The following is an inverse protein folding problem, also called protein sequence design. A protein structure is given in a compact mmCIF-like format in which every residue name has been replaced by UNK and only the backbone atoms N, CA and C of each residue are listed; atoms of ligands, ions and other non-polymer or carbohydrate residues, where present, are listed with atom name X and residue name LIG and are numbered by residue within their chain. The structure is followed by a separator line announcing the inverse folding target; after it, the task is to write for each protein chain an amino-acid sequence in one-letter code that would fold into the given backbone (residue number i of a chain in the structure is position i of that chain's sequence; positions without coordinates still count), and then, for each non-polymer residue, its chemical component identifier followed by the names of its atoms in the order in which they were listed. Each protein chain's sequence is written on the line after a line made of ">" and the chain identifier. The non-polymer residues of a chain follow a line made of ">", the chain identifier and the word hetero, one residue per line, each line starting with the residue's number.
data_IF_557094418356
#
_entry.id   IF_557094418356
#
_cell.length_a   1.000
_cell.length_b   1.000
_cell.length_c   1.000
_cell.angle_alpha   90.00
_cell.angle_beta   90.00
_cell.angle_gamma   90.00
#
_symmetry.space_group_name_H-M   'P 1'
#
loop_
_entity.id
_entity.type
_entity.pdbx_description
1 polymer ?
#
# COMPACT_ATOMS: atom_id res chain seq x y z
N UNK A 1 -3.85 10.69 3.93
CA UNK A 1 -4.14 10.90 2.18
C UNK A 1 -5.17 10.23 1.47
N UNK A 2 -5.16 10.52 0.75
CA UNK A 2 -6.08 9.13 -0.55
C UNK A 2 -5.81 9.51 -1.89
N UNK A 3 -6.34 8.70 -2.39
CA UNK A 3 -6.03 8.45 -3.90
C UNK A 3 -7.35 8.11 -4.39
N UNK A 4 -7.84 8.99 -5.58
CA UNK A 4 -8.88 8.85 -6.35
C UNK A 4 -8.51 8.49 -7.62
N UNK A 5 -8.79 7.63 -8.70
CA UNK A 5 -9.15 7.14 -9.74
C UNK A 5 -9.92 7.17 -10.57
N UNK A 6 -9.93 7.96 -11.92
CA UNK A 6 -11.27 8.22 -12.72
C UNK A 6 -10.76 7.22 -14.02
N UNK A 7 -11.65 6.42 -15.00
CA UNK A 7 -11.97 5.92 -16.21
C UNK A 7 -12.99 6.17 -17.18
N UNK A 8 -13.21 6.52 -18.23
CA UNK A 8 -13.78 6.50 -19.02
C UNK A 8 -14.20 5.19 -19.96
N UNK A 9 -15.32 4.43 -20.22
CA UNK A 9 -15.49 3.54 -21.23
C UNK A 9 -16.65 3.94 -22.58
N UNK A 10 -16.15 3.98 -23.71
CA UNK A 10 -17.27 4.29 -24.51
C UNK A 10 -18.39 3.52 -24.94
N UNK A 11 -18.28 2.00 -24.07
CA UNK A 11 -19.62 1.26 -24.02
C UNK A 11 -20.63 1.07 -23.32
N UNK A 12 -19.92 2.24 -22.28
CA UNK A 12 -21.16 2.85 -21.07
C UNK A 12 -20.86 4.48 -20.58
N UNK A 13 -20.80 5.26 -21.29
CA UNK A 13 -20.75 6.57 -21.55
C UNK A 13 -20.83 7.40 -20.12
N UNK A 14 -22.54 6.48 -19.78
CA UNK A 14 -22.99 7.51 -18.32
C UNK A 14 -22.63 7.02 -17.21
N UNK A 15 -21.48 5.80 -17.19
CA UNK A 15 -20.83 5.36 -16.00
C UNK A 15 -19.63 6.40 -14.78
N UNK A 16 -20.02 6.79 -14.62
CA UNK A 16 -19.09 7.36 -13.62
C UNK A 16 -17.64 7.08 -13.27
N UNK A 17 -17.22 5.89 -13.48
CA UNK A 17 -15.97 5.49 -13.82
C UNK A 17 -14.95 5.92 -12.59
N UNK A 18 -15.66 6.10 -11.44
CA UNK A 18 -14.94 6.94 -10.02
C UNK A 18 -14.56 6.14 -8.83
N UNK A 19 -13.68 5.97 -8.68
CA UNK A 19 -13.24 5.02 -6.87
C UNK A 19 -12.18 5.49 -6.56
N UNK A 20 -12.36 5.75 -5.12
CA UNK A 20 -11.35 6.51 -4.24
C UNK A 20 -11.12 5.34 -2.86
N UNK A 21 -9.43 5.46 -2.47
CA UNK A 21 -9.38 4.59 -1.36
C UNK A 21 -8.57 5.66 -0.08
N UNK A 22 -9.10 6.18 1.11
CA UNK A 22 -8.21 6.51 1.77
C UNK A 22 -7.16 5.51 2.60
N UNK A 23 -6.01 6.12 2.78
CA UNK A 23 -4.60 5.67 3.41
C UNK A 23 -5.40 5.35 4.97
N UNK A 24 -4.99 3.89 5.08
CA UNK A 24 -5.14 3.28 6.47
C UNK A 24 -3.29 3.29 7.52
N UNK A 25 -3.78 3.20 8.63
CA UNK A 25 -2.19 2.83 9.43
C UNK A 25 -1.52 4.11 9.12
N UNK A 26 -1.93 5.89 9.66
CA UNK A 26 -1.00 6.89 8.59
C UNK A 26 0.39 6.86 9.59
N UNK A 27 0.46 6.32 11.15
CA UNK A 27 1.82 6.55 11.57
C UNK A 27 1.87 8.17 11.77
N UNK A 28 1.15 9.08 12.17
CA UNK A 28 1.48 9.99 12.07
C UNK A 28 1.38 11.07 11.16
N UNK A 29 1.17 10.78 9.78
CA UNK A 29 0.95 10.90 8.70
C UNK A 29 -0.91 12.25 8.60
N UNK A 30 -0.77 12.84 7.87
CA UNK A 30 -1.21 14.16 8.26
C UNK A 30 -2.28 13.63 7.23
N UNK A 31 -4.20 13.45 6.68
CA UNK A 31 -4.89 13.06 6.18
C UNK A 31 -5.16 13.90 5.13
N UNK A 32 -4.64 14.88 5.33
CA UNK A 32 -4.79 16.09 4.05
C UNK A 32 -4.46 16.24 2.46
N UNK A 33 -3.81 15.26 2.04
CA UNK A 33 -3.56 15.17 0.77
C UNK A 33 -3.94 13.84 0.43
N UNK A 34 -4.41 14.59 -0.83
CA UNK A 34 -5.20 13.83 -2.01
C UNK A 34 -4.59 13.24 -3.35
N UNK A 35 -4.86 12.30 -3.86
CA UNK A 35 -3.53 11.64 -5.51
C UNK A 35 -4.87 11.72 -6.30
N UNK A 36 -4.88 12.15 -7.60
CA UNK A 36 -5.87 12.43 -8.54
C UNK A 36 -4.99 11.49 -9.50
N UNK A 37 -5.76 10.12 -10.39
CA UNK A 37 -5.15 9.48 -11.15
C UNK A 37 -6.19 9.33 -12.42
N UNK A 38 -5.76 9.61 -13.80
CA UNK A 38 -6.57 9.30 -14.81
C UNK A 38 -5.59 9.53 -16.20
N UNK A 39 -6.06 8.56 -17.11
CA UNK A 39 -6.96 7.01 -16.96
C UNK A 39 -6.54 6.03 -15.72
N UNK A 40 -7.56 5.55 -15.24
CA UNK A 40 -7.50 4.30 -14.74
C UNK A 40 -7.05 3.29 -14.65
N UNK A 41 -6.98 3.40 -16.01
CA UNK A 41 -6.69 1.53 -16.20
C UNK A 41 -8.18 0.82 -16.26
N UNK A 42 -9.09 0.92 -15.77
CA UNK A 42 -10.54 -0.27 -15.76
C UNK A 42 -11.86 0.09 -16.34
N UNK A 43 -12.60 -0.78 -16.37
CA UNK A 43 -13.78 -0.96 -16.96
C UNK A 43 -14.93 -1.81 -16.56
N UNK A 44 -14.75 -1.68 -15.09
CA UNK A 44 -15.97 -2.06 -14.45
C UNK A 44 -15.49 -1.65 -12.56
N UNK A 45 -16.36 -1.78 -11.67
CA UNK A 45 -15.93 -1.39 -10.52
C UNK A 45 -15.40 -2.21 -9.34
N UNK A 46 -15.25 -3.44 -10.43
CA UNK A 46 -14.25 -4.55 -9.23
C UNK A 46 -12.83 -3.94 -9.39
N UNK A 47 -12.51 -3.50 -10.81
CA UNK A 47 -11.25 -3.37 -11.11
C UNK A 47 -10.91 -1.94 -10.46
N UNK A 48 -11.57 -0.74 -10.49
CA UNK A 48 -11.09 0.51 -10.10
C UNK A 48 -11.25 0.51 -8.74
N UNK A 49 -12.30 0.00 -7.87
CA UNK A 49 -11.89 -0.53 -6.49
C UNK A 49 -10.57 -1.16 -6.12
N UNK A 50 -10.43 -2.23 -6.69
CA UNK A 50 -8.84 -2.77 -6.22
C UNK A 50 -8.02 -2.03 -6.63
N UNK A 51 -8.04 -1.26 -8.21
CA UNK A 51 -6.62 -0.32 -8.04
C UNK A 51 -6.78 0.74 -7.83
N UNK A 52 -7.61 1.36 -7.26
CA UNK A 52 -7.31 2.50 -5.93
C UNK A 52 -6.65 2.24 -4.83
N UNK A 53 -7.39 0.64 -4.26
CA UNK A 53 -6.51 -0.12 -3.32
C UNK A 53 -5.18 -0.13 -3.13
N UNK A 54 -5.02 -0.59 -4.71
CA UNK A 54 -3.22 -1.23 -4.99
C UNK A 54 -2.92 0.08 -5.11
N UNK A 55 -2.77 1.02 -5.90
CA UNK A 55 -1.85 2.32 -6.02
C UNK A 55 -1.88 2.75 -4.30
N UNK A 56 -2.66 2.83 -2.95
CA UNK A 56 -2.63 4.04 -1.98
C UNK A 56 -1.80 2.47 -1.21
N UNK A 57 -2.11 1.27 -1.23
CA UNK A 57 -1.15 0.34 -0.33
C UNK A 57 0.48 0.26 -1.02
N UNK A 58 0.87 0.52 -2.19
CA UNK A 58 1.88 1.15 -2.72
C UNK A 58 2.78 2.64 -2.57
N UNK A 59 1.51 3.37 -2.25
CA UNK A 59 2.29 4.31 -1.68
C UNK A 59 2.88 4.41 -0.44
N UNK A 60 1.93 3.59 0.75
CA UNK A 60 2.42 3.22 2.03
C UNK A 60 3.03 2.44 2.43
N UNK A 61 3.87 1.12 1.37
CA UNK A 61 4.86 0.59 1.07
C UNK A 61 6.17 1.03 1.94
N UNK A 62 6.73 1.88 2.24
CA UNK A 62 7.89 2.01 2.10
C UNK A 62 7.23 2.94 3.89
N UNK A 63 6.19 3.18 3.96
CA UNK A 63 6.06 4.49 4.97
C UNK A 63 6.23 3.87 6.79
N UNK A 64 7.03 2.30 6.64
CA UNK A 64 7.43 1.65 7.65
C UNK A 64 8.12 0.55 7.54
N UNK A 65 9.50 0.85 7.64
CA UNK A 65 10.64 0.18 7.45
C UNK A 65 11.42 0.32 8.87
N UNK A 66 12.31 -1.19 8.76
CA UNK A 66 13.49 -1.15 9.80
C UNK A 66 14.45 -1.25 8.98
N UNK A 67 16.24 -1.28 9.45
CA UNK A 67 17.36 -1.99 8.65
C UNK A 67 17.72 -2.65 10.07
N UNK A 68 18.18 -3.38 9.54
CA UNK A 68 18.41 -4.65 10.53
C UNK A 68 19.81 -5.55 10.59
N UNK A 69 20.63 -6.19 11.38
CA UNK A 69 21.67 -6.92 10.91
C UNK A 69 21.28 -8.10 11.41
N UNK A 70 21.58 -9.40 10.93
CA UNK A 70 21.23 -10.87 11.52
C UNK A 70 22.65 -11.32 10.94
N UNK A 71 22.62 -12.54 11.23
CA UNK A 71 23.48 -14.02 11.08
C UNK A 71 22.90 -14.75 10.76
N UNK A 72 21.52 -14.73 10.45
CA UNK A 72 20.19 -15.68 9.83
C UNK A 72 20.31 -15.64 8.01
N UNK A 73 21.03 -16.57 7.73
CA UNK A 73 21.08 -16.65 6.29
C UNK A 73 19.30 -17.40 5.59
N UNK A 74 18.58 -17.25 6.57
CA UNK A 74 16.97 -17.87 5.72
C UNK A 74 16.30 -16.56 5.84
N UNK A 75 16.73 -15.28 5.96
CA UNK A 75 16.25 -14.24 6.12
C UNK A 75 16.97 -13.45 4.58
N UNK A 76 16.01 -13.74 3.95
CA UNK A 76 16.00 -13.28 2.27
C UNK A 76 15.10 -12.38 1.81
N UNK A 77 14.89 -11.54 0.76
CA UNK A 77 13.72 -11.16 0.29
C UNK A 77 12.66 -11.72 0.37
N UNK A 78 11.14 -11.40 0.27
CA UNK A 78 10.10 -12.47 0.51
C UNK A 78 10.04 -12.84 1.99
N UNK A 79 11.00 -13.43 2.75
CA UNK A 79 10.78 -13.83 3.45
C UNK A 79 9.98 -13.37 4.58
N UNK A 80 8.66 -13.68 5.50
CA UNK A 80 8.19 -13.66 6.59
C UNK A 80 8.67 -14.15 8.04
N UNK A 81 8.65 -13.43 8.74
CA UNK A 81 9.23 -13.67 9.98
C UNK A 81 8.45 -12.90 11.34
N UNK A 82 8.53 -13.06 12.36
CA UNK A 82 7.91 -12.28 13.66
C UNK A 82 9.00 -12.01 14.16
N UNK A 83 9.41 -10.72 14.52
CA UNK A 83 10.58 -9.92 15.61
C UNK A 83 10.26 -10.30 16.90
N UNK A 84 11.08 -10.71 17.61
CA UNK A 84 10.85 -11.19 19.27
C UNK A 84 11.73 -10.38 20.53
N UNK A 85 11.37 -10.01 21.37
CA UNK A 85 12.53 -9.40 22.28
C UNK A 85 13.15 -8.31 22.11
N UNK A 86 12.58 -7.55 21.21
CA UNK A 86 13.08 -5.84 21.10
C UNK A 86 12.62 -5.19 22.16
N UNK A 87 13.25 -4.33 23.16
CA UNK A 87 12.82 -3.32 23.83
C UNK A 87 11.48 -2.26 23.46
N UNK A 88 11.10 -2.57 22.37
CA UNK A 88 9.81 -1.72 21.74
C UNK A 88 8.93 -2.18 21.64
N UNK A 89 8.04 -2.70 22.42
CA UNK A 89 7.28 -3.33 21.83
C UNK A 89 6.20 -3.22 20.64
N UNK A 90 6.24 -2.19 20.30
CA UNK A 90 5.12 -2.12 18.97
C UNK A 90 5.87 -2.71 17.78
N UNK A 91 7.36 -3.15 18.01
CA UNK A 91 7.99 -3.77 16.87
C UNK A 91 8.06 -5.34 17.01
N UNK A 92 7.67 -5.83 17.73
CA UNK A 92 7.35 -7.22 18.57
C UNK A 92 6.51 -7.76 17.68
N UNK A 93 6.25 -7.70 16.33
CA UNK A 93 5.32 -8.21 15.48
C UNK A 93 5.74 -8.75 13.82
N UNK A 94 4.66 -9.63 13.21
CA UNK A 94 5.78 -9.81 12.02
C UNK A 94 6.02 -8.95 10.60
N UNK A 95 7.16 -8.73 10.27
CA UNK A 95 7.76 -8.43 9.46
C UNK A 95 8.44 -9.33 7.97
N UNK A 96 8.50 -8.42 6.66
CA UNK A 96 8.82 -8.99 5.63
C UNK A 96 9.80 -8.60 5.27
N UNK A 97 10.38 -9.36 5.13
CA UNK A 97 12.29 -8.99 4.41
C UNK A 97 11.89 -8.14 2.94
N UNK A 98 12.42 -7.44 2.64
CA UNK A 98 12.09 -6.41 1.30
C UNK A 98 13.41 -6.67 0.91
N UNK A 99 14.74 -6.71 1.33
CA UNK A 99 16.04 -6.12 0.59
C UNK A 99 16.95 -7.01 1.65
N UNK A 100 17.76 -7.22 1.11
CA UNK A 100 19.41 -7.92 1.97
C UNK A 100 20.60 -7.88 0.93
N UNK A 101 21.71 -7.71 1.81
CA UNK A 101 23.08 -7.65 0.95
C UNK A 101 23.67 -8.37 1.19
#
# INVERSE_FOLDING_TARGET
>A
SSVETQDYTFKTPGWPGYYNRAAENLNGQRTQYEIFDYPGRFKDGTHGEAFARYQMEGWRHDTETATCISNSPELCPGKRFTLTGHPSERLNREWQVVSSV
#
